data_IF_487424064606
#
_entry.id   IF_487424064606
#
_cell.length_a   1.000
_cell.length_b   1.000
_cell.length_c   1.000
_cell.angle_alpha   90.00
_cell.angle_beta   90.00
_cell.angle_gamma   90.00
#
_symmetry.space_group_name_H-M   'P 1'
#
loop_
_entity.id
_entity.type
_entity.pdbx_description
1 polymer ?
#
# COMPACT_ATOMS: atom_id res chain seq x y z
N UNK A 1 4.02 -9.47 -20.20
CA UNK A 1 3.58 -10.27 -19.43
C UNK A 1 3.12 -9.96 -17.78
N UNK A 2 1.57 -9.44 -17.83
CA UNK A 2 1.50 -8.15 -16.60
C UNK A 2 1.31 -9.82 -15.84
N UNK A 3 2.18 -10.32 -14.65
CA UNK A 3 2.12 -11.41 -13.59
C UNK A 3 2.31 -10.37 -12.05
N UNK A 4 0.95 -9.88 -12.14
CA UNK A 4 0.56 -9.04 -11.26
C UNK A 4 -0.08 -9.95 -9.83
N UNK A 5 0.46 -9.88 -8.90
CA UNK A 5 0.29 -10.82 -7.94
C UNK A 5 -1.60 -10.96 -7.54
N UNK A 6 -2.05 -11.31 -7.58
CA UNK A 6 -3.69 -11.86 -7.22
C UNK A 6 -3.84 -11.10 -5.87
N UNK A 7 -3.19 -10.51 -5.03
CA UNK A 7 -3.39 -9.77 -3.63
C UNK A 7 -4.08 -8.91 -3.87
N UNK A 8 -4.83 -9.00 -2.50
CA UNK A 8 -5.87 -7.53 -1.95
C UNK A 8 -5.06 -6.49 -1.14
N UNK A 9 -5.18 -5.77 -1.58
CA UNK A 9 -4.43 -4.73 -0.46
C UNK A 9 -5.31 -4.17 0.24
N UNK A 10 -4.73 -3.91 1.61
CA UNK A 10 -5.56 -3.29 2.83
C UNK A 10 -4.85 -2.13 2.77
N UNK A 11 -5.65 -1.25 2.64
CA UNK A 11 -5.50 0.75 3.20
C UNK A 11 -5.65 0.76 4.40
N UNK A 12 -5.02 1.11 5.08
CA UNK A 12 -5.17 1.82 6.59
C UNK A 12 -4.58 3.11 6.90
N UNK A 13 -5.31 4.30 6.96
CA UNK A 13 -4.88 5.39 7.35
C UNK A 13 -4.35 6.20 8.44
N UNK A 14 -3.59 6.65 8.59
CA UNK A 14 -3.33 7.13 9.92
C UNK A 14 -4.00 8.29 11.19
N UNK A 15 -5.09 8.78 10.05
CA UNK A 15 -6.13 9.76 10.09
C UNK A 15 -7.78 9.09 10.84
N UNK A 16 -7.81 8.53 9.82
CA UNK A 16 -9.02 7.64 10.12
C UNK A 16 -9.13 6.05 10.05
N UNK A 17 -8.20 5.18 11.61
CA UNK A 17 -8.37 3.80 11.53
C UNK A 17 -9.57 3.16 11.15
N UNK A 18 -10.45 3.74 10.68
CA UNK A 18 -11.54 3.05 10.34
C UNK A 18 -12.08 3.42 9.08
N UNK A 19 -11.65 3.84 8.74
CA UNK A 19 -11.26 3.45 6.66
C UNK A 19 -10.18 2.61 6.47
N UNK A 20 -10.97 1.38 6.71
CA UNK A 20 -10.03 0.71 5.96
C UNK A 20 -10.95 0.24 4.41
N UNK A 21 -10.09 0.31 3.76
CA UNK A 21 -10.32 0.04 2.26
C UNK A 21 -9.79 -1.31 1.77
N UNK A 22 -10.34 -2.52 1.24
CA UNK A 22 -9.42 -3.47 0.76
C UNK A 22 -9.84 -2.91 -0.89
N UNK A 23 -8.75 -3.32 -1.72
CA UNK A 23 -9.09 -2.83 -3.06
C UNK A 23 -7.77 -3.95 -3.71
N UNK A 24 -8.07 -4.18 -5.29
CA UNK A 24 -6.90 -5.17 -6.05
C UNK A 24 -5.69 -4.60 -6.11
N UNK A 25 -5.08 -5.28 -6.35
CA UNK A 25 -3.21 -4.73 -6.41
C UNK A 25 -3.45 -3.47 -7.42
N UNK A 26 -4.25 -4.15 -8.26
CA UNK A 26 -4.22 -2.68 -9.31
C UNK A 26 -4.93 -1.67 -9.31
N UNK A 27 -6.09 -1.50 -8.59
CA UNK A 27 -6.73 -0.55 -7.98
C UNK A 27 -5.55 0.13 -7.05
N UNK A 28 -4.62 -0.35 -5.99
CA UNK A 28 -3.58 0.17 -5.23
C UNK A 28 -3.08 1.38 -5.46
N UNK A 29 -2.94 1.23 -7.43
CA UNK A 29 -2.08 2.61 -8.11
C UNK A 29 -2.10 4.09 -7.88
N UNK A 30 -3.50 3.96 -8.35
CA UNK A 30 -4.34 5.01 -8.07
C UNK A 30 -4.62 5.99 -6.57
N UNK A 31 -4.84 4.92 -5.94
CA UNK A 31 -4.91 5.24 -4.35
C UNK A 31 -3.66 6.36 -3.70
N UNK A 32 -2.61 5.14 -3.61
CA UNK A 32 -1.08 5.28 -2.93
C UNK A 32 -0.21 6.51 -4.16
N UNK A 33 -0.34 6.57 -5.17
CA UNK A 33 0.22 7.34 -5.80
C UNK A 33 -0.37 8.34 -6.90
N UNK A 34 -1.47 8.32 -7.04
CA UNK A 34 -2.53 9.40 -7.26
C UNK A 34 -2.52 10.57 -6.55
N UNK A 35 -3.29 10.06 -5.73
CA UNK A 35 -4.38 11.64 -4.93
C UNK A 35 -3.31 11.83 -3.82
N UNK A 36 -2.63 10.69 -2.86
CA UNK A 36 -1.62 10.82 -1.94
C UNK A 36 -0.09 10.83 -2.20
N UNK A 37 0.06 11.74 -3.00
CA UNK A 37 1.38 12.06 -3.49
C UNK A 37 2.42 12.33 -2.07
N UNK A 38 2.09 12.74 -1.45
CA UNK A 38 2.65 13.12 -0.12
C UNK A 38 2.65 12.45 1.09
N UNK A 39 1.71 11.34 1.07
CA UNK A 39 2.06 10.91 2.11
C UNK A 39 3.06 9.30 2.02
N UNK A 40 3.51 9.69 3.07
CA UNK A 40 4.29 8.07 3.42
C UNK A 40 3.76 6.36 2.80
N UNK A 41 4.17 5.70 2.32
CA UNK A 41 3.38 4.39 1.92
C UNK A 41 4.51 3.21 2.96
N UNK A 42 3.55 2.80 3.93
CA UNK A 42 4.38 1.63 4.31
C UNK A 42 4.07 0.19 4.09
N UNK A 43 4.10 -0.55 3.20
CA UNK A 43 3.61 -2.04 3.12
C UNK A 43 4.30 -2.95 3.71
N UNK A 44 3.66 -3.79 4.49
CA UNK A 44 4.15 -5.15 5.54
C UNK A 44 5.50 -4.39 6.66
N UNK A 45 5.34 -3.14 6.80
CA UNK A 45 6.20 -1.89 7.70
C UNK A 45 7.30 -2.08 7.04
N UNK A 46 7.50 -1.82 5.48
CA UNK A 46 8.84 -1.41 4.68
C UNK A 46 7.92 -0.13 4.27
N UNK A 47 8.85 0.69 3.61
CA UNK A 47 8.46 2.21 3.21
C UNK A 47 8.59 2.03 1.92
N UNK A 48 7.21 1.97 1.38
CA UNK A 48 8.15 1.80 -0.43
C UNK A 48 6.92 3.40 -0.95
N UNK A 49 8.25 3.53 -1.92
CA UNK A 49 7.79 5.27 -2.55
C UNK A 49 7.86 5.19 -4.04
N UNK A 50 7.34 4.07 -4.52
CA UNK A 50 6.80 3.85 -6.14
C UNK A 50 5.77 2.66 -6.09
N UNK A 51 4.80 2.38 -6.85
CA UNK A 51 4.11 1.22 -7.35
C UNK A 51 5.10 -0.07 -7.20
N UNK A 52 5.77 0.13 -8.20
CA UNK A 52 7.19 -0.93 -9.03
C UNK A 52 7.97 -1.60 -7.53
N UNK A 53 7.86 -0.71 -6.46
CA UNK A 53 8.30 -1.13 -5.31
C UNK A 53 7.42 -1.62 -4.43
N UNK A 54 6.23 -1.72 -4.96
CA UNK A 54 4.72 -2.10 -4.22
C UNK A 54 4.64 -3.83 -4.50
N UNK A 55 4.70 -3.81 -6.13
CA UNK A 55 4.72 -4.82 -6.82
C UNK A 55 6.43 -5.84 -6.78
N UNK A 56 7.01 -4.95 -6.13
CA UNK A 56 8.36 -5.94 -6.08
C UNK A 56 8.28 -6.73 -4.76
N UNK A 57 7.86 -5.71 -3.75
CA UNK A 57 7.54 -6.59 -2.34
C UNK A 57 6.39 -7.68 -2.31
N UNK A 58 5.12 -7.40 -2.73
CA UNK A 58 4.46 -7.98 -3.35
C UNK A 58 4.35 -9.77 -4.18
N UNK A 59 5.79 -9.38 -5.27
CA UNK A 59 6.27 -10.32 -5.69
C UNK A 59 7.09 -11.60 -4.61
N UNK A 60 7.93 -11.10 -3.52
CA UNK A 60 8.90 -11.40 -2.64
C UNK A 60 8.33 -12.89 -2.45
N UNK A 61 8.63 -13.97 -2.14
CA UNK A 61 8.11 -15.29 -1.97
C UNK A 61 7.58 -15.47 -0.83
N UNK A 62 7.91 -14.10 0.04
CA UNK A 62 6.99 -14.51 1.32
C UNK A 62 5.53 -14.00 1.04
N UNK A 63 5.39 -13.03 0.89
CA UNK A 63 3.93 -12.21 0.54
C UNK A 63 3.57 -12.81 -0.96
N UNK A 64 3.89 -14.13 -1.96
CA UNK A 64 2.99 -14.37 -2.86
C UNK A 64 2.28 -15.63 -2.22
N UNK A 65 2.10 -15.75 -1.41
CA UNK A 65 1.05 -17.22 -0.56
C UNK A 65 0.39 -16.23 0.25
N UNK A 66 0.39 -14.92 0.36
CA UNK A 66 -0.88 -14.03 1.06
C UNK A 66 -1.97 -14.03 0.70
N UNK A 67 -2.74 -13.94 1.18
CA UNK A 67 -4.21 -13.28 0.27
C UNK A 67 -4.43 -11.62 0.36
N UNK A 68 -3.37 -11.03 1.25
CA UNK A 68 -3.94 -9.56 1.12
C UNK A 68 -2.28 -8.90 1.89
N UNK A 69 -1.67 -7.87 1.45
CA UNK A 69 -1.06 -6.86 1.44
C UNK A 69 -1.42 -5.92 2.54
N UNK A 70 -1.16 -5.89 3.97
CA UNK A 70 -0.93 -4.74 4.40
C UNK A 70 -0.56 -3.26 4.17
N UNK A 71 -1.09 -2.33 3.77
CA UNK A 71 -0.09 -1.00 3.29
C UNK A 71 -0.74 0.62 4.34
N UNK A 72 -0.26 0.70 4.87
CA UNK A 72 -0.67 2.06 5.78
C UNK A 72 0.10 3.04 4.89
N UNK A 73 -0.96 4.02 4.78
CA UNK A 73 -1.00 5.73 4.71
C UNK A 73 -0.68 6.43 5.64
N UNK A 74 0.78 7.11 5.62
CA UNK A 74 1.42 7.87 6.83
C UNK A 74 1.04 9.33 6.27
N UNK A 75 0.51 10.16 6.46
CA UNK A 75 0.58 11.46 6.59
C UNK A 75 1.59 12.36 7.07
N UNK A 76 2.43 12.89 6.76
CA UNK A 76 3.42 13.85 7.14
C UNK A 76 2.82 14.82 8.58
N UNK A 77 1.78 15.52 7.57
CA UNK A 77 0.97 16.64 8.23
C UNK A 77 0.18 16.40 9.52
N UNK A 78 0.31 15.01 10.01
CA UNK A 78 0.36 14.61 11.64
C UNK A 78 2.06 14.91 12.46
N UNK A 79 3.04 15.81 11.74
CA UNK A 79 4.13 16.21 12.46
C UNK A 79 2.76 17.90 13.07
N UNK A 80 1.83 17.49 13.77
CA UNK A 80 1.81 18.86 14.39
C UNK A 80 2.11 18.77 15.77
N UNK A 81 2.90 20.22 16.22
CA UNK A 81 3.87 20.66 17.51
C UNK A 81 2.41 21.03 18.57
#
# INVERSE_FOLDING_TARGET
MSNLPKLKVRWQTTRNQEEETICDFEQAKGIAFGSWSWAFIIAEGKMVRSYEELVQLAAQDEHKNKEMLNVMLIDPAIGGG
#
